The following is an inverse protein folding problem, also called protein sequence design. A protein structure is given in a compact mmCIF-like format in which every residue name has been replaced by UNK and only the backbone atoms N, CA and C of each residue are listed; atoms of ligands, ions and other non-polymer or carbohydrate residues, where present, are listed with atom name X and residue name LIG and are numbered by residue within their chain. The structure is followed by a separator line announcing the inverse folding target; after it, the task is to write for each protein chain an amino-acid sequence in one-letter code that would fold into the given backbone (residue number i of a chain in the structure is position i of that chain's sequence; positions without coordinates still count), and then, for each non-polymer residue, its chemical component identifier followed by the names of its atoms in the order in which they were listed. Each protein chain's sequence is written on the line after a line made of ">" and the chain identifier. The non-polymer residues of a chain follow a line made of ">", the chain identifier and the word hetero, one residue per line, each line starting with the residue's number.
data_IF_014297783272
#
_entry.id   IF_014297783272
#
_cell.length_a   1.000
_cell.length_b   1.000
_cell.length_c   1.000
_cell.angle_alpha   90.00
_cell.angle_beta   90.00
_cell.angle_gamma   90.00
#
_symmetry.space_group_name_H-M   'P 1'
#
loop_
_entity.id
_entity.type
_entity.pdbx_description
1 polymer ?
#
# COMPACT_ATOMS: atom_id res chain seq x y z
N UNK A 1 5.76 3.80 10.77
CA UNK A 1 5.40 4.23 9.49
C UNK A 1 4.10 4.32 9.08
N UNK A 2 3.39 2.91 9.73
CA UNK A 2 1.82 2.58 9.79
C UNK A 2 1.16 3.79 11.22
N UNK A 3 2.01 3.64 12.37
CA UNK A 3 1.05 4.42 13.70
C UNK A 3 1.36 6.26 13.26
N UNK A 4 2.38 6.55 12.40
CA UNK A 4 2.47 7.83 11.83
C UNK A 4 1.52 8.20 11.31
N UNK A 5 1.80 7.82 10.30
CA UNK A 5 0.46 7.78 9.17
C UNK A 5 -1.17 7.77 9.87
N UNK A 6 -1.54 7.02 10.55
CA UNK A 6 -2.99 6.54 10.86
C UNK A 6 -3.25 7.26 11.71
N UNK A 7 -2.14 7.34 12.74
CA UNK A 7 -2.73 8.11 14.39
C UNK A 7 -2.51 9.80 13.81
N UNK A 8 -1.23 10.20 13.27
CA UNK A 8 -1.14 11.26 13.26
C UNK A 8 -1.62 11.95 12.03
N UNK A 9 -1.34 11.28 10.73
CA UNK A 9 -2.15 11.94 9.84
C UNK A 9 -1.10 13.05 8.85
N UNK A 10 -1.72 14.38 9.09
CA UNK A 10 -1.37 15.08 8.19
C UNK A 10 -0.17 15.86 9.18
N UNK A 11 -0.23 15.68 10.73
CA UNK A 11 0.60 16.12 11.40
C UNK A 11 1.89 15.45 11.38
N UNK A 12 1.86 14.54 11.12
CA UNK A 12 3.02 13.35 11.01
C UNK A 12 4.10 13.13 9.56
N UNK A 13 2.95 13.81 8.37
CA UNK A 13 3.91 13.96 7.25
C UNK A 13 5.09 14.20 7.21
N UNK A 14 5.81 14.99 7.98
CA UNK A 14 7.43 14.99 7.55
C UNK A 14 8.14 14.17 8.20
N UNK A 15 7.73 13.12 9.40
CA UNK A 15 8.02 11.89 9.94
C UNK A 15 7.87 10.73 8.73
N UNK A 16 6.80 10.70 8.37
CA UNK A 16 6.59 9.70 7.41
C UNK A 16 7.55 9.93 6.22
N UNK A 17 7.71 10.82 5.64
CA UNK A 17 8.28 11.48 4.43
C UNK A 17 9.84 11.15 4.50
N UNK A 18 10.44 11.67 5.84
CA UNK A 18 11.48 11.47 6.69
C UNK A 18 12.30 9.53 6.35
N UNK A 19 11.15 8.93 6.94
CA UNK A 19 11.18 7.52 7.11
C UNK A 19 11.26 6.85 5.83
N UNK A 20 10.20 7.21 4.97
CA UNK A 20 10.96 7.12 3.53
C UNK A 20 12.33 7.18 2.67
N UNK A 21 12.26 8.57 2.85
CA UNK A 21 13.82 9.07 2.42
C UNK A 21 15.00 8.28 2.89
N UNK A 22 14.89 8.16 4.23
CA UNK A 22 15.80 7.04 5.18
C UNK A 22 16.33 5.44 4.68
N UNK A 23 14.70 5.16 4.23
CA UNK A 23 14.64 3.54 3.49
C UNK A 23 15.32 3.78 2.26
N UNK A 24 15.19 4.79 1.17
CA UNK A 24 15.53 5.20 -0.47
C UNK A 24 17.19 5.24 -0.11
N UNK A 25 17.74 5.98 1.44
CA UNK A 25 18.93 6.84 1.48
C UNK A 25 19.34 5.19 1.66
N UNK A 26 19.10 4.48 2.33
CA UNK A 26 19.93 3.22 3.12
C UNK A 26 19.68 1.80 2.28
N UNK A 27 18.95 2.20 1.29
CA UNK A 27 18.72 0.89 0.18
C UNK A 27 19.92 0.60 -0.90
N UNK A 28 20.38 -0.41 -0.85
CA UNK A 28 21.80 -0.57 -1.90
C UNK A 28 21.44 -0.56 -2.75
N UNK A 29 20.30 -0.59 -3.70
CA UNK A 29 19.86 -0.72 -5.24
C UNK A 29 18.44 0.23 -5.10
N UNK A 30 19.28 1.41 -5.18
CA UNK A 30 18.38 2.87 -4.95
C UNK A 30 17.46 2.43 -6.44
N UNK A 31 17.96 2.46 -7.34
CA UNK A 31 16.98 2.69 -9.25
C UNK A 31 15.64 1.45 -9.19
N UNK A 32 16.04 -0.09 -8.31
CA UNK A 32 14.90 -1.16 -8.09
C UNK A 32 14.14 -0.57 -6.86
N UNK A 33 14.45 -0.34 -6.02
CA UNK A 33 13.43 0.08 -5.19
C UNK A 33 12.93 1.49 -5.41
N UNK A 34 13.40 2.00 -6.30
CA UNK A 34 12.66 3.35 -6.87
C UNK A 34 11.20 3.34 -7.88
N UNK A 35 12.17 2.01 -8.72
CA UNK A 35 10.85 1.41 -9.52
C UNK A 35 9.30 0.68 -8.37
N UNK A 36 10.34 -0.13 -7.70
CA UNK A 36 9.07 -1.08 -6.78
C UNK A 36 8.00 -0.23 -5.62
N UNK A 37 8.81 1.28 -5.66
CA UNK A 37 7.83 1.93 -4.70
C UNK A 37 7.12 2.51 -6.00
N UNK A 38 7.23 2.85 -7.20
CA UNK A 38 6.80 3.75 -7.92
C UNK A 38 5.31 3.32 -8.52
N UNK A 39 5.69 1.58 -9.18
CA UNK A 39 4.38 0.89 -9.55
C UNK A 39 4.07 0.25 -8.64
N UNK A 40 4.56 -0.86 -7.75
CA UNK A 40 3.69 -1.06 -6.56
C UNK A 40 2.89 -0.19 -5.55
N UNK A 41 3.87 0.71 -5.19
CA UNK A 41 3.26 1.60 -4.27
C UNK A 41 1.88 2.68 -5.10
N UNK A 42 2.07 3.01 -6.19
CA UNK A 42 1.70 3.88 -7.53
C UNK A 42 0.09 2.94 -7.42
N UNK A 43 0.40 1.62 -7.96
CA UNK A 43 -0.43 0.84 -7.76
C UNK A 43 -1.94 0.94 -7.10
N UNK A 44 -1.12 0.48 -5.65
CA UNK A 44 -1.92 0.67 -4.30
C UNK A 44 -3.01 2.48 -4.23
N UNK A 45 -2.31 2.99 -4.38
CA UNK A 45 -2.67 4.45 -4.59
C UNK A 45 -3.99 4.67 -5.61
N UNK A 46 -3.40 4.30 -6.81
CA UNK A 46 -4.50 4.30 -7.72
C UNK A 46 -5.92 3.53 -7.34
N UNK A 47 -5.26 2.33 -6.77
CA UNK A 47 -6.89 1.70 -6.33
C UNK A 47 -7.45 2.47 -4.86
N UNK A 48 -6.61 2.61 -4.06
CA UNK A 48 -7.54 3.73 -3.06
C UNK A 48 -8.13 5.19 -4.06
N UNK A 49 -7.42 5.25 -5.20
CA UNK A 49 -8.51 6.65 -5.38
C UNK A 49 -9.34 5.88 -6.16
N UNK A 50 -9.25 5.09 -7.41
CA UNK A 50 -10.72 4.37 -7.52
C UNK A 50 -11.93 4.05 -6.28
N UNK A 51 -11.41 3.34 -5.25
CA UNK A 51 -12.42 3.25 -4.29
C UNK A 51 -12.90 4.62 -4.03
N UNK A 52 -12.58 5.45 -3.47
CA UNK A 52 -12.47 7.18 -3.28
C UNK A 52 -13.75 7.61 -4.06
N UNK A 53 -13.01 7.38 -5.39
CA UNK A 53 -14.13 8.06 -6.41
C UNK A 53 -15.58 7.32 -6.23
N UNK A 54 -15.37 6.14 -6.50
CA UNK A 54 -16.37 5.33 -6.40
C UNK A 54 -17.27 5.70 -4.87
N UNK A 55 -16.94 6.50 -4.71
CA UNK A 55 -17.28 6.48 -3.16
C UNK A 55 -17.45 5.58 -1.77
N UNK A 56 -16.40 4.13 -1.90
CA UNK A 56 -16.27 3.54 -0.71
C UNK A 56 -15.16 4.37 0.35
N UNK A 57 -14.59 5.04 -0.28
CA UNK A 57 -13.69 6.16 1.01
C UNK A 57 -14.37 7.36 1.14
N UNK A 58 -14.47 7.96 1.96
CA UNK A 58 -14.34 9.48 2.28
C UNK A 58 -13.24 9.88 3.19
N UNK A 59 -12.44 10.60 2.46
CA UNK A 59 -11.27 11.45 3.31
C UNK A 59 -11.67 13.17 3.90
N UNK A 60 -10.97 13.13 4.74
CA UNK A 60 -11.49 14.53 5.47
C UNK A 60 -11.02 15.83 4.22
N UNK A 61 -11.50 16.87 4.07
CA UNK A 61 -11.11 17.55 2.56
C UNK A 61 -11.64 17.12 1.37
N UNK A 62 -12.20 16.16 0.96
CA UNK A 62 -13.12 15.71 -0.17
C UNK A 62 -11.50 15.04 -1.01
N UNK A 63 -10.37 15.14 -0.76
CA UNK A 63 -9.29 14.56 -1.34
C UNK A 63 -9.70 12.98 -1.82
N UNK A 64 -9.40 12.65 -3.29
CA UNK A 64 -9.11 10.99 -3.08
C UNK A 64 -8.23 10.06 -2.36
N UNK A 65 -7.24 10.91 -2.10
CA UNK A 65 -6.09 10.12 -1.18
C UNK A 65 -4.86 10.99 -0.58
N UNK A 66 -4.96 10.95 0.58
CA UNK A 66 -4.70 11.56 1.25
C UNK A 66 -2.94 11.57 1.26
N UNK A 67 -2.29 12.76 1.31
CA UNK A 67 -0.29 12.79 0.91
C UNK A 67 -0.10 11.48 2.15
N UNK A 68 -0.66 11.30 3.25
CA UNK A 68 -0.10 10.31 4.55
C UNK A 68 -0.56 9.13 3.99
N UNK A 69 -1.61 8.71 3.36
CA UNK A 69 -1.63 7.15 2.61
C UNK A 69 -0.90 6.87 1.84
N UNK A 70 -0.62 8.05 0.65
CA UNK A 70 0.42 8.04 -0.41
C UNK A 70 1.66 7.24 0.23
N UNK A 71 2.17 7.85 1.46
CA UNK A 71 3.24 7.93 2.17
C UNK A 71 2.88 6.34 2.81
N UNK A 72 2.07 5.89 3.21
CA UNK A 72 2.13 4.51 3.57
C UNK A 72 1.98 3.31 2.89
N UNK A 73 1.74 3.52 1.34
CA UNK A 73 1.76 2.98 0.16
C UNK A 73 2.77 2.63 -0.01
N UNK A 74 3.74 3.63 -0.35
CA UNK A 74 5.14 3.73 -0.43
C UNK A 74 5.93 2.58 -0.10
N UNK A 75 5.87 2.80 1.70
CA UNK A 75 6.31 2.18 2.37
C UNK A 75 6.15 0.91 2.55
N UNK A 76 4.74 0.40 2.33
CA UNK A 76 4.29 -1.09 2.39
C UNK A 76 5.35 -1.74 1.13
N UNK A 77 5.35 -1.49 0.25
CA UNK A 77 5.45 -1.31 -1.11
C UNK A 77 7.16 -1.90 -1.03
N UNK A 78 7.88 -0.61 -0.12
CA UNK A 78 9.13 -1.36 0.46
C UNK A 78 9.14 -2.65 1.21
N UNK A 79 8.13 -3.09 2.06
CA UNK A 79 8.74 -4.25 2.73
C UNK A 79 8.03 -5.89 1.73
N UNK A 80 7.65 -5.27 1.04
CA UNK A 80 6.56 -6.04 0.01
C UNK A 80 7.51 -7.43 -0.13
N UNK A 81 8.85 -7.03 -0.72
CA UNK A 81 9.57 -7.73 -1.85
C UNK A 81 11.15 -8.01 -0.41
N UNK A 82 10.94 -8.00 0.50
CA UNK A 82 11.31 -8.65 1.64
C UNK A 82 11.17 -9.22 2.82
N UNK A 83 10.35 -8.01 3.56
CA UNK A 83 9.74 -9.50 5.15
C UNK A 83 8.14 -9.96 4.66
N UNK A 84 7.73 -9.63 3.87
CA UNK A 84 6.36 -10.64 2.94
C UNK A 84 6.54 -11.56 1.77
N UNK A 85 8.15 -11.31 1.51
CA UNK A 85 8.22 -12.42 0.34
C UNK A 85 8.16 -13.77 0.08
N UNK A 86 7.75 -14.54 1.78
CA UNK A 86 7.19 -16.32 1.63
C UNK A 86 5.70 -15.83 1.27
N UNK A 87 5.49 -15.23 1.62
CA UNK A 87 3.74 -14.74 1.14
C UNK A 87 3.94 -15.13 -0.82
N UNK A 88 4.93 -14.43 -1.17
CA UNK A 88 4.57 -14.57 -3.07
C UNK A 88 4.85 -15.93 -3.17
N UNK A 89 5.39 -16.72 -2.30
CA UNK A 89 5.33 -18.36 -3.06
C UNK A 89 4.76 -19.26 -2.57
N UNK A 90 3.35 -18.56 -1.83
CA UNK A 90 2.10 -19.02 -1.76
C UNK A 90 1.07 -18.44 -2.30
N UNK A 91 -0.09 -18.59 -3.80
CA UNK A 91 -0.57 -17.38 -4.04
C UNK A 91 -2.11 -17.41 -3.12
N UNK A 92 -2.28 -18.84 -2.82
CA UNK A 92 -3.53 -18.69 -2.16
C UNK A 92 -3.58 -18.80 -0.35
N UNK A 93 -2.69 -18.36 0.06
CA UNK A 93 -2.00 -17.70 1.35
C UNK A 93 -1.86 -16.10 0.90
N UNK A 94 -1.54 -15.63 -0.09
CA UNK A 94 -1.59 -14.57 -0.29
C UNK A 94 -2.49 -13.49 -0.56
N UNK A 95 -3.47 -14.64 -1.62
CA UNK A 95 -5.03 -13.96 -1.77
C UNK A 95 -5.75 -14.15 -0.29
N UNK A 96 -5.63 -14.46 0.64
CA UNK A 96 -6.40 -14.19 1.79
C UNK A 96 -6.03 -13.49 2.48
N UNK A 97 -4.53 -13.38 2.75
CA UNK A 97 -4.13 -11.97 3.24
C UNK A 97 -4.38 -10.64 2.74
N UNK A 98 -4.88 -10.69 1.25
CA UNK A 98 -5.61 -9.42 0.83
C UNK A 98 -6.53 -9.14 1.32
N UNK A 99 -7.82 -10.74 1.30
CA UNK A 99 -9.12 -10.63 1.68
C UNK A 99 -9.02 -10.06 2.82
N UNK A 100 -7.67 -10.10 3.73
CA UNK A 100 -8.46 -10.16 5.19
C UNK A 100 -7.41 -9.14 6.28
N UNK A 101 -6.21 -8.92 5.78
CA UNK A 101 -5.50 -7.90 6.26
C UNK A 101 -6.14 -6.45 5.75
N UNK A 102 -6.32 -6.33 4.40
CA UNK A 102 -6.37 -4.86 4.09
C UNK A 102 -8.23 -4.27 4.51
N UNK A 103 -9.25 -5.34 4.71
CA UNK A 103 -10.24 -4.89 5.38
C UNK A 103 -10.02 -4.69 6.74
N UNK A 104 -9.35 -5.31 7.70
CA UNK A 104 -9.10 -4.90 8.71
C UNK A 104 -8.61 -3.71 9.25
N UNK A 105 -7.33 -3.55 8.77
CA UNK A 105 -6.17 -2.31 8.25
C UNK A 105 -7.48 -1.38 7.86
N UNK A 106 -8.08 -1.61 6.95
CA UNK A 106 -9.00 0.34 6.44
C UNK A 106 -10.22 0.45 7.39
N UNK A 107 -10.34 -0.92 8.06
CA UNK A 107 -12.00 -0.77 9.27
C UNK A 107 -11.08 0.11 10.84
N UNK A 108 -9.74 -0.71 11.25
CA UNK A 108 -8.99 0.31 11.94
C UNK A 108 -8.94 1.59 11.81
N UNK A 109 -8.38 2.06 10.45
CA UNK A 109 -8.26 2.88 9.84
C UNK A 109 -9.46 3.73 10.18
N UNK A 110 -11.02 3.50 9.86
CA UNK A 110 -12.17 3.63 10.27
C UNK A 110 -12.57 4.42 11.78
N UNK A 111 -12.20 3.50 12.41
CA UNK A 111 -12.29 3.50 13.77
C UNK A 111 -11.64 4.55 14.66
N UNK A 112 -10.44 4.84 14.34
CA UNK A 112 -9.53 6.00 14.62
C UNK A 112 -9.70 6.79 13.37
N UNK A 113 -10.66 7.56 12.74
CA UNK A 113 -11.27 8.59 12.22
C UNK A 113 -10.22 9.05 11.24
N UNK A 114 -9.60 7.84 10.40
CA UNK A 114 -9.05 8.22 9.70
C UNK A 114 -9.50 8.24 7.86
N UNK A 115 -10.38 7.16 7.76
CA UNK A 115 -11.48 7.75 7.09
C UNK A 115 -12.59 7.12 7.18
N UNK A 116 -13.47 7.32 6.53
CA UNK A 116 -15.16 7.07 6.70
C UNK A 116 -15.53 6.30 5.42
N UNK A 117 -16.19 5.06 5.74
CA UNK A 117 -17.28 4.74 4.47
C UNK A 117 -18.59 5.06 3.92
N UNK A 118 -18.86 5.24 2.62
CA UNK A 118 -19.81 5.89 2.20
C UNK A 118 -21.01 5.29 1.71
N UNK A 119 -20.12 3.57 2.30
CA UNK A 119 -21.16 2.50 2.24
C UNK A 119 -21.66 2.39 3.21
N UNK A 120 -22.53 0.71 3.76
CA UNK A 120 -22.40 -0.28 4.63
C UNK A 120 -21.10 -0.50 5.14
N UNK A 121 -21.03 -1.26 6.30
CA UNK A 121 -19.72 -1.56 6.84
C UNK A 121 -19.82 -3.07 6.23
N UNK A 122 -20.75 -4.05 6.03
CA UNK A 122 -20.43 -5.09 5.48
C UNK A 122 -20.20 -5.51 3.87
N UNK A 123 -20.61 -4.12 3.47
CA UNK A 123 -20.48 -3.99 1.87
C UNK A 123 -19.03 -3.42 1.82
N UNK A 124 -18.71 -2.22 2.45
CA UNK A 124 -17.80 -1.71 2.24
C UNK A 124 -16.33 -3.29 2.48
N UNK A 125 -16.41 -3.92 3.28
CA UNK A 125 -15.83 -5.11 4.06
C UNK A 125 -15.64 -5.99 3.10
N UNK A 126 -16.86 -6.34 2.01
CA UNK A 126 -16.94 -7.60 0.86
C UNK A 126 -15.99 -6.78 -0.22
N UNK A 127 -16.06 -6.30 -0.41
CA UNK A 127 -15.78 -4.58 -1.92
C UNK A 127 -14.00 -5.07 -1.72
N UNK A 128 -13.91 -4.64 -0.07
CA UNK A 128 -12.09 -4.50 0.05
C UNK A 128 -11.75 -5.83 -0.25
N UNK A 129 -12.48 -6.95 0.63
CA UNK A 129 -11.98 -8.17 0.48
C UNK A 129 -11.52 -8.66 -1.08
N UNK A 130 -12.28 -8.53 -1.70
CA UNK A 130 -12.50 -9.01 -3.74
C UNK A 130 -10.86 -8.02 -3.93
N UNK A 131 -11.59 -6.73 -3.70
CA UNK A 131 -10.28 -5.95 -4.37
C UNK A 131 -8.82 -6.67 -3.79
N UNK A 132 -8.41 -6.30 -2.65
CA UNK A 132 -7.16 -6.35 -2.07
C UNK A 132 -6.93 -8.00 -2.07
N UNK A 133 -7.58 -8.87 -2.57
CA UNK A 133 -7.76 -10.48 -2.12
C UNK A 133 -7.01 -10.63 -4.11
N UNK A 134 -7.45 -9.68 -5.10
CA UNK A 134 -6.88 -9.54 -6.20
C UNK A 134 -5.60 -8.82 -6.56
N UNK A 135 -5.66 -7.65 -5.87
CA UNK A 135 -4.87 -6.63 -6.11
C UNK A 135 -3.19 -7.31 -5.09
N UNK A 136 -3.21 -7.54 -4.06
CA UNK A 136 -2.07 -8.32 -3.59
C UNK A 136 -1.16 -9.20 -4.27
N UNK A 137 -1.79 -10.49 -4.82
CA UNK A 137 -1.15 -11.26 -5.97
C UNK A 137 -0.49 -10.48 -7.13
N UNK A 138 -0.81 -9.17 -7.64
CA UNK A 138 -0.60 -8.58 -8.80
C UNK A 138 0.79 -7.69 -8.03
N UNK A 139 0.38 -7.33 -6.68
CA UNK A 139 1.52 -6.66 -6.40
C UNK A 139 2.91 -7.73 -6.25
N UNK A 140 2.85 -8.41 -5.62
CA UNK A 140 3.92 -9.78 -5.42
C UNK A 140 4.83 -10.14 -6.79
N UNK A 141 3.56 -10.25 -7.35
CA UNK A 141 4.12 -10.64 -9.55
C UNK A 141 5.10 -9.35 -10.14
N UNK A 142 4.66 -7.77 -10.17
CA UNK A 142 5.25 -6.81 -10.03
C UNK A 142 6.67 -6.62 -8.98
N UNK A 143 6.72 -6.83 -8.25
CA UNK A 143 8.15 -6.96 -7.17
C UNK A 143 8.60 -8.18 -7.52
N UNK A 144 8.46 -9.19 -7.62
CA UNK A 144 8.93 -10.59 -8.63
C UNK A 144 10.01 -10.08 -9.82
N UNK A 145 8.87 -8.83 -10.71
CA UNK A 145 9.20 -8.52 -12.09
C UNK A 145 10.45 -7.54 -12.23
N UNK A 146 10.43 -6.74 -11.24
CA UNK A 146 11.03 -5.93 -11.23
C UNK A 146 12.43 -6.45 -10.66
N UNK A 147 12.48 -7.40 -9.24
CA UNK A 147 13.53 -7.45 -8.41
C UNK A 147 14.25 -8.26 -9.83
N UNK A 148 13.82 -9.29 -10.70
CA UNK A 148 14.36 -9.76 -11.68
C UNK A 148 14.92 -9.57 -12.61
N UNK A 149 14.87 -8.21 -13.06
CA UNK A 149 15.72 -7.34 -14.52
C UNK A 149 17.47 -7.63 -14.15
N UNK A 150 18.01 -8.15 -15.15
CA UNK A 150 19.41 -8.68 -15.01
C UNK A 150 20.32 -7.37 -14.73
N UNK A 151 20.96 -7.09 -14.53
CA UNK A 151 22.20 -6.12 -14.43
C UNK A 151 22.26 -6.17 -15.70
N UNK A 152 21.81 -4.80 -16.29
CA UNK A 152 22.16 -4.46 -17.81
C UNK A 152 23.67 -4.73 -18.06
N UNK A 153 24.32 -5.35 -18.60
CA UNK A 153 25.61 -5.61 -19.19
C UNK A 153 26.65 -4.44 -18.90
N UNK A 154 27.40 -4.46 -18.13
CA UNK A 154 27.98 -3.57 -18.26
C UNK A 154 29.78 -3.94 -18.33
N UNK A 155 29.73 -3.78 -19.35
CA UNK A 155 30.83 -4.67 -20.01
C UNK A 155 32.50 -3.94 -19.77
#
# INVERSE_FOLDING_TARGET
>A
MWFSTVLGRSDFLPLAGSLLLLHLACARQRLVELRQLACVGGLGIAVDAALSFAGVYQFPGQVLVPLWLCCLWLGFAGVLGRSLAYLASRPLLCVLAGMVAFPLNYWAGQRLGAVEFGYSLPLTLVVLALVWGAVLPLMFRLTRQLGRQPQAAGQ
#
